data_IF_676633777875
#
_entry.id   IF_676633777875
#
_cell.length_a   1.000
_cell.length_b   1.000
_cell.length_c   1.000
_cell.angle_alpha   90.00
_cell.angle_beta   90.00
_cell.angle_gamma   90.00
#
_symmetry.space_group_name_H-M   'P 1'
#
loop_
_entity.id
_entity.type
_entity.pdbx_description
1 polymer ?
#
# COMPACT_ATOMS: atom_id res chain seq x y z
N UNK A 1 30.74 -15.43 11.34
CA UNK A 1 29.04 -15.34 10.60
C UNK A 1 28.88 -14.19 10.06
N UNK A 2 29.33 -13.83 8.91
CA UNK A 2 28.92 -12.88 8.02
C UNK A 2 27.56 -13.00 8.12
N UNK A 3 26.90 -12.25 8.84
CA UNK A 3 25.36 -12.07 8.08
C UNK A 3 25.15 -10.84 7.23
N UNK A 4 25.16 -11.90 6.19
CA UNK A 4 24.47 -10.57 5.25
C UNK A 4 23.85 -10.42 5.46
N UNK A 5 23.56 -8.99 5.53
CA UNK A 5 22.52 -8.19 5.20
C UNK A 5 21.84 -8.19 3.90
N UNK A 6 21.45 -9.42 3.36
CA UNK A 6 20.65 -8.94 2.15
C UNK A 6 19.81 -8.28 2.73
N UNK A 7 19.91 -6.98 2.14
CA UNK A 7 19.03 -5.41 2.22
C UNK A 7 18.51 -5.33 0.96
N UNK A 8 17.97 -6.45 0.21
CA UNK A 8 17.12 -6.29 -0.76
C UNK A 8 15.57 -5.94 -0.14
N UNK A 9 15.62 -4.89 0.14
CA UNK A 9 13.79 -4.36 0.34
C UNK A 9 13.59 -5.10 -1.34
N UNK A 10 13.45 -5.29 -2.30
CA UNK A 10 13.29 -6.11 -2.87
C UNK A 10 12.64 -7.15 -3.10
N UNK A 11 12.98 -8.23 -1.83
CA UNK A 11 12.65 -9.52 -1.43
C UNK A 11 11.26 -9.41 -1.00
N UNK A 12 11.22 -8.11 0.07
CA UNK A 12 9.78 -7.89 0.91
C UNK A 12 9.08 -7.40 -0.02
N UNK A 13 9.05 -6.87 -1.08
CA UNK A 13 8.32 -6.10 -1.58
C UNK A 13 7.82 -7.16 -2.26
N UNK A 14 8.48 -8.20 -3.16
CA UNK A 14 8.22 -9.44 -3.99
C UNK A 14 7.03 -10.59 -3.11
N UNK A 15 7.56 -10.14 -2.15
CA UNK A 15 6.89 -11.14 -0.88
C UNK A 15 5.02 -10.62 -0.60
N UNK A 16 5.15 -9.59 -0.31
CA UNK A 16 3.81 -9.04 -0.10
C UNK A 16 2.73 -8.68 -1.43
N UNK A 17 3.61 -8.20 -2.11
CA UNK A 17 2.96 -7.81 -3.82
C UNK A 17 1.62 -8.81 -3.83
N UNK A 18 2.00 -9.49 -3.88
CA UNK A 18 0.91 -11.17 -4.59
C UNK A 18 -0.13 -11.12 -3.90
N UNK A 19 -0.19 -10.68 -2.67
CA UNK A 19 -0.90 -10.79 -1.41
C UNK A 19 -1.77 -9.16 -1.35
N UNK A 20 -1.16 -8.12 -1.93
CA UNK A 20 -1.59 -6.72 -1.91
C UNK A 20 -2.53 -6.91 -3.18
N UNK A 21 -1.92 -7.43 -4.50
CA UNK A 21 -2.77 -7.56 -5.71
C UNK A 21 -3.62 -8.47 -5.33
N UNK A 22 -3.89 -9.14 -4.66
CA UNK A 22 -5.42 -10.35 -4.62
C UNK A 22 -6.68 -9.56 -4.02
N UNK A 23 -5.99 -8.26 -3.04
CA UNK A 23 -6.90 -7.75 -2.00
C UNK A 23 -7.46 -6.73 -2.97
N UNK A 24 -6.61 -6.01 -3.96
CA UNK A 24 -6.64 -4.90 -4.86
C UNK A 24 -8.00 -5.82 -5.85
N UNK A 25 -7.76 -6.85 -6.63
CA UNK A 25 -8.74 -7.34 -7.31
C UNK A 25 -9.78 -7.42 -6.56
N UNK A 26 -10.05 -8.31 -5.06
CA UNK A 26 -11.00 -8.60 -4.40
C UNK A 26 -12.03 -7.46 -4.46
N UNK A 27 -11.29 -6.22 -4.10
CA UNK A 27 -11.75 -4.94 -3.55
C UNK A 27 -12.08 -4.33 -5.01
N UNK A 28 -11.80 -4.66 -6.37
CA UNK A 28 -11.77 -3.73 -7.52
C UNK A 28 -13.37 -5.25 -7.98
N UNK A 29 -13.25 -6.02 -7.29
CA UNK A 29 -14.59 -6.70 -7.73
C UNK A 29 -15.58 -6.50 -6.97
N UNK A 30 -15.51 -6.20 -5.39
CA UNK A 30 -16.30 -5.74 -4.88
C UNK A 30 -17.55 -4.41 -5.00
N UNK A 31 -16.20 -3.45 -5.54
CA UNK A 31 -16.50 -1.97 -6.49
C UNK A 31 -17.85 -1.96 -7.23
N UNK A 32 -17.41 -2.74 -8.53
CA UNK A 32 -18.07 -2.97 -9.39
C UNK A 32 -18.79 -3.65 -9.31
N UNK A 33 -18.99 -4.28 -8.31
CA UNK A 33 -20.20 -5.65 -8.07
C UNK A 33 -21.40 -4.86 -6.84
N UNK A 34 -21.17 -4.25 -5.88
CA UNK A 34 -21.43 -3.77 -4.82
C UNK A 34 -21.86 -2.41 -4.45
N UNK A 35 -20.57 -1.48 -4.80
CA UNK A 35 -20.53 -0.37 -4.78
C UNK A 35 -20.47 0.15 -3.50
N UNK A 36 -19.51 -0.76 -2.33
CA UNK A 36 -19.64 -0.57 -1.41
C UNK A 36 -18.71 0.80 -0.70
N UNK A 37 -19.38 1.84 0.27
CA UNK A 37 -18.73 2.48 0.65
C UNK A 37 -17.73 2.02 1.42
N UNK A 38 -16.34 2.91 1.06
CA UNK A 38 -15.18 2.48 1.74
C UNK A 38 -14.05 1.50 0.61
N UNK A 39 -14.65 0.87 -0.12
CA UNK A 39 -13.88 0.21 -0.79
C UNK A 39 -13.13 1.38 -2.05
N UNK A 40 -13.53 1.82 -2.51
CA UNK A 40 -12.73 2.98 -3.02
C UNK A 40 -11.25 3.57 -2.37
N UNK A 41 -11.32 3.82 -1.01
CA UNK A 41 -10.52 4.48 -0.41
C UNK A 41 -9.29 3.23 -0.11
N UNK A 42 -10.04 2.02 0.05
CA UNK A 42 -8.50 0.80 0.17
C UNK A 42 -8.17 0.85 -1.32
N UNK A 43 -8.92 0.89 -2.70
CA UNK A 43 -8.03 0.64 -3.75
C UNK A 43 -6.96 1.66 -3.94
N UNK A 44 -7.40 2.98 -3.43
CA UNK A 44 -6.56 4.30 -3.51
C UNK A 44 -5.18 3.84 -2.60
N UNK A 45 -5.72 3.38 -1.36
CA UNK A 45 -4.24 2.93 -0.35
C UNK A 45 -3.47 1.93 -1.04
N UNK A 46 -3.88 0.93 -1.88
CA UNK A 46 -3.01 0.16 -2.51
C UNK A 46 -2.23 0.73 -3.43
N UNK A 47 -2.97 1.55 -4.27
CA UNK A 47 -2.25 2.14 -5.55
C UNK A 47 -0.79 2.93 -4.83
N UNK A 48 -1.41 4.20 -3.59
CA UNK A 48 -0.49 4.24 -2.76
C UNK A 48 0.46 3.92 -2.43
N UNK A 49 0.38 2.81 -1.78
CA UNK A 49 1.32 1.91 -1.76
C UNK A 49 2.60 1.16 -2.40
N UNK A 50 1.89 0.88 -3.68
CA UNK A 50 2.72 0.34 -5.27
C UNK A 50 3.47 1.58 -5.67
N UNK A 51 2.81 2.84 -5.36
CA UNK A 51 3.65 4.14 -6.21
C UNK A 51 4.89 3.78 -4.82
N UNK A 52 4.44 3.95 -3.59
CA UNK A 52 6.24 4.17 -2.79
C UNK A 52 7.02 2.77 -2.91
N UNK A 53 6.53 2.04 -2.92
CA UNK A 53 7.30 0.42 -3.36
C UNK A 53 7.91 0.65 -4.87
N UNK A 54 7.55 1.18 -5.75
CA UNK A 54 8.37 1.90 -7.07
C UNK A 54 9.31 3.17 -6.70
N UNK A 55 8.82 4.17 -6.56
CA UNK A 55 9.78 5.19 -5.67
C UNK A 55 11.06 4.68 -5.00
N UNK A 56 10.75 3.26 -3.83
CA UNK A 56 11.88 3.11 -3.20
C UNK A 56 12.91 2.00 -4.37
N UNK A 57 12.19 1.28 -5.42
CA UNK A 57 13.09 0.76 -6.03
C UNK A 57 13.92 2.26 -6.95
N UNK A 58 13.11 2.86 -7.66
CA UNK A 58 14.13 4.18 -8.70
C UNK A 58 15.24 4.17 -7.66
N UNK A 59 15.26 4.14 -6.60
CA UNK A 59 16.50 4.55 -5.92
C UNK A 59 16.63 6.28 -5.75
N UNK A 60 15.40 6.86 -6.00
CA UNK A 60 15.17 8.10 -6.30
C UNK A 60 15.62 9.00 -4.92
N UNK A 61 16.77 9.72 -4.81
CA UNK A 61 17.01 10.63 -3.67
C UNK A 61 16.85 11.66 -3.50
N UNK A 62 16.03 12.91 -2.74
CA UNK A 62 15.82 14.12 -3.10
C UNK A 62 16.94 14.56 -2.34
N UNK A 63 17.39 14.35 -1.25
CA UNK A 63 18.15 14.95 -0.85
C UNK A 63 19.37 14.19 -0.01
N UNK A 64 20.34 14.39 0.20
CA UNK A 64 21.73 13.03 1.17
C UNK A 64 20.86 12.51 2.46
N UNK A 65 20.31 13.57 3.37
CA UNK A 65 19.15 13.35 4.11
C UNK A 65 18.32 12.69 4.15
N UNK A 66 17.55 12.94 2.74
CA UNK A 66 16.02 12.65 2.42
C UNK A 66 16.33 11.56 1.16
N UNK A 67 16.40 10.47 1.20
CA UNK A 67 16.59 9.30 0.53
C UNK A 67 15.20 8.55 0.16
N UNK A 68 15.21 7.67 -0.84
CA UNK A 68 14.72 6.86 -1.29
C UNK A 68 13.44 5.95 -0.10
N UNK A 69 14.23 5.98 1.15
CA UNK A 69 13.42 5.20 1.39
C UNK A 69 12.18 6.20 2.47
N UNK A 70 13.07 7.39 3.35
CA UNK A 70 12.35 8.49 3.69
C UNK A 70 11.52 8.87 2.95
N UNK A 71 11.28 8.76 1.61
CA UNK A 71 10.11 9.43 0.91
C UNK A 71 9.09 7.98 0.52
N UNK A 72 9.74 6.72 0.43
CA UNK A 72 8.89 5.62 0.67
C UNK A 72 7.81 5.44 1.83
N UNK A 73 8.80 5.83 3.13
CA UNK A 73 8.00 5.92 4.37
C UNK A 73 6.81 7.00 4.49
N UNK A 74 6.84 8.11 3.93
CA UNK A 74 6.60 9.36 3.79
C UNK A 74 4.95 8.33 2.88
N UNK A 75 4.90 7.96 1.20
CA UNK A 75 3.77 7.73 0.95
C UNK A 75 3.50 6.54 1.72
N UNK A 76 4.28 5.90 1.98
CA UNK A 76 3.14 4.61 3.30
C UNK A 76 2.57 5.06 4.07
N UNK A 77 3.03 5.99 5.13
CA UNK A 77 2.16 6.75 5.91
C UNK A 77 1.11 7.23 5.70
N UNK A 78 0.74 7.99 3.94
CA UNK A 78 -0.62 8.47 3.64
C UNK A 78 -1.46 7.36 2.85
N UNK A 79 -0.55 6.18 2.24
CA UNK A 79 -1.06 5.03 2.52
C UNK A 79 -1.84 4.38 3.49
N UNK A 80 -1.25 4.35 4.60
CA UNK A 80 -2.05 3.59 5.67
C UNK A 80 -2.88 4.12 6.04
N UNK A 81 -3.21 5.86 6.30
CA UNK A 81 -4.32 6.59 6.35
C UNK A 81 -5.43 6.54 5.78
N UNK A 82 -5.00 6.59 4.19
CA UNK A 82 -6.07 6.29 3.23
C UNK A 82 -6.77 4.52 3.27
N UNK A 83 -6.37 3.76 3.68
CA UNK A 83 -6.50 2.00 4.34
C UNK A 83 -7.42 2.61 5.53
N UNK A 84 -6.85 3.23 6.52
CA UNK A 84 -7.34 3.14 7.98
C UNK A 84 -8.86 3.81 7.56
N UNK A 85 -9.04 5.26 6.83
CA UNK A 85 -10.26 5.64 6.36
C UNK A 85 -11.19 4.55 6.12
N UNK A 86 -10.79 3.97 4.84
CA UNK A 86 -11.33 3.20 4.14
C UNK A 86 -11.96 1.61 4.95
N UNK A 87 -11.38 1.26 5.68
CA UNK A 87 -11.90 0.61 6.32
C UNK A 87 -12.90 0.77 7.38
N UNK A 88 -12.81 1.29 8.06
CA UNK A 88 -13.54 2.59 9.11
C UNK A 88 -15.03 2.41 8.56
N UNK A 89 -15.44 3.26 6.88
CA UNK A 89 -16.18 3.50 6.31
C UNK A 89 -16.79 1.60 5.76
N UNK A 90 -15.92 0.98 5.24
CA UNK A 90 -16.88 -0.59 5.08
C UNK A 90 -17.14 -0.89 6.15
N UNK A 91 -16.84 -0.73 7.13
CA UNK A 91 -17.19 -1.53 8.89
C UNK A 91 -18.60 -1.04 8.97
N UNK A 92 -18.72 0.56 9.14
CA UNK A 92 -19.74 1.04 9.00
C UNK A 92 -20.88 1.09 8.25
N UNK A 93 -20.53 0.44 7.02
CA UNK A 93 -21.55 0.39 5.43
C UNK A 93 -22.64 -0.86 6.06
N UNK A 94 -21.71 -1.90 6.56
CA UNK A 94 -21.92 -3.52 6.58
C UNK A 94 -22.64 -3.79 8.26
N UNK A 95 -22.41 -2.53 8.98
CA UNK A 95 -23.29 -2.50 9.93
C UNK A 95 -24.91 -1.85 10.04
N UNK A 96 -24.55 -1.22 8.60
CA UNK A 96 -26.19 -0.04 8.18
C UNK A 96 -26.89 -1.26 6.93
N UNK A 97 -26.77 -2.31 6.59
CA UNK A 97 -27.61 -3.14 6.52
C UNK A 97 -28.02 -4.69 6.25
#
# INVERSE_FOLDING_TARGET
>A
MAVTRNDEFKTVVRFYTPAMTLVLLMMLYSWLRFQGAGTGWIITSILVAFSGAIVQQSGFALHKHFNHNDIYHVIQMVGMYLLYRGVIILKDFVHIQ
#
